data_IF_346190743159
#
_entry.id   IF_346190743159
#
_cell.length_a   1.000
_cell.length_b   1.000
_cell.length_c   1.000
_cell.angle_alpha   90.00
_cell.angle_beta   90.00
_cell.angle_gamma   90.00
#
_symmetry.space_group_name_H-M   'P 1'
#
loop_
_entity.id
_entity.type
_entity.pdbx_description
1 polymer ?
#
# COMPACT_ATOMS: atom_id res chain seq x y z
N UNK A 1 -20.75 -1.95 -31.11
CA UNK A 1 -20.45 -2.94 -30.14
C UNK A 1 -19.74 -1.65 -29.41
N UNK A 2 -20.64 -0.91 -28.32
CA UNK A 2 -19.59 -0.08 -27.60
C UNK A 2 -20.38 -0.25 -26.17
N UNK A 3 -20.74 -0.74 -25.66
CA UNK A 3 -21.87 -1.26 -24.67
C UNK A 3 -20.51 -2.36 -23.66
N UNK A 4 -19.74 -2.92 -24.71
CA UNK A 4 -18.60 -3.89 -23.44
C UNK A 4 -17.77 -3.24 -22.88
N UNK A 5 -17.47 -1.87 -23.84
CA UNK A 5 -16.25 -0.51 -23.30
C UNK A 5 -17.02 0.00 -21.88
N UNK A 6 -18.13 0.42 -21.95
CA UNK A 6 -18.93 1.39 -20.98
C UNK A 6 -19.12 0.54 -19.92
N UNK A 7 -19.74 -0.67 -19.91
CA UNK A 7 -19.83 -1.76 -18.83
C UNK A 7 -18.16 -2.34 -18.27
N UNK A 8 -17.15 -2.52 -19.08
CA UNK A 8 -16.06 -2.40 -18.14
C UNK A 8 -15.24 -1.19 -17.55
N UNK A 9 -15.72 -0.12 -17.91
CA UNK A 9 -15.09 1.06 -17.18
C UNK A 9 -15.44 1.27 -16.31
N UNK A 10 -17.15 0.76 -16.04
CA UNK A 10 -17.87 0.95 -14.80
C UNK A 10 -18.03 0.12 -13.63
N UNK A 11 -17.58 -1.13 -14.37
CA UNK A 11 -16.76 -2.61 -13.76
C UNK A 11 -15.11 -2.51 -13.14
N UNK A 12 -14.77 -1.23 -13.72
CA UNK A 12 -13.32 -1.14 -12.94
C UNK A 12 -13.64 -0.12 -12.66
N UNK A 13 -14.82 0.85 -12.68
CA UNK A 13 -15.02 2.00 -11.71
C UNK A 13 -15.55 1.52 -10.61
N UNK A 14 -16.40 0.59 -10.14
CA UNK A 14 -17.05 -0.01 -9.30
C UNK A 14 -15.73 -1.11 -8.43
N UNK A 15 -14.85 -1.44 -8.84
CA UNK A 15 -13.53 -2.08 -8.61
C UNK A 15 -12.94 -1.61 -7.82
N UNK A 16 -12.69 -0.40 -8.64
CA UNK A 16 -11.43 0.91 -7.61
C UNK A 16 -12.27 1.42 -7.10
N UNK A 17 -13.67 1.97 -6.97
CA UNK A 17 -14.71 2.57 -5.85
C UNK A 17 -15.37 1.82 -4.65
N UNK A 18 -15.03 0.44 -4.94
CA UNK A 18 -15.25 -0.58 -3.29
C UNK A 18 -13.77 -0.08 -2.62
N UNK A 19 -13.76 1.18 -2.19
CA UNK A 19 -12.74 1.29 -1.10
C UNK A 19 -12.59 0.23 -0.37
N UNK A 20 -12.04 -0.75 0.17
CA UNK A 20 -11.05 -1.45 0.82
C UNK A 20 -10.16 -1.09 0.95
N UNK A 21 -9.11 -1.30 1.48
CA UNK A 21 -7.74 -0.80 1.27
C UNK A 21 -7.14 -2.38 0.87
N UNK A 22 -6.72 -2.47 -0.09
CA UNK A 22 -6.54 -3.23 -1.07
C UNK A 22 -5.64 -4.45 0.13
N UNK A 23 -5.65 -5.74 0.32
CA UNK A 23 -4.88 -6.68 1.33
C UNK A 23 -3.35 -6.43 1.03
N UNK A 24 -3.03 -6.30 -0.23
CA UNK A 24 -1.55 -5.90 -0.86
C UNK A 24 -1.05 -4.80 0.22
N UNK A 25 -1.95 -3.82 -0.41
CA UNK A 25 -1.20 -2.71 0.40
C UNK A 25 -1.31 -2.45 2.11
N UNK A 26 -2.01 -3.00 2.43
CA UNK A 26 -1.80 -3.02 4.44
C UNK A 26 -0.68 -4.72 4.42
N UNK A 27 -0.83 -5.44 3.73
CA UNK A 27 0.35 -5.98 3.85
C UNK A 27 1.82 -5.45 3.25
N UNK A 28 1.90 -4.47 2.47
CA UNK A 28 3.13 -3.87 2.21
C UNK A 28 3.32 -2.63 2.95
N UNK A 29 2.58 -2.07 3.76
CA UNK A 29 3.17 -0.76 4.88
C UNK A 29 3.54 -1.85 5.83
N UNK A 30 2.51 -2.96 6.50
CA UNK A 30 3.27 -3.91 7.54
C UNK A 30 4.32 -4.15 7.51
N UNK A 31 4.68 -4.81 6.43
CA UNK A 31 6.27 -5.23 5.91
C UNK A 31 7.19 -3.91 5.91
N UNK A 32 7.00 -2.75 5.45
CA UNK A 32 7.81 -1.44 5.51
C UNK A 32 8.05 -1.33 7.24
N UNK A 33 7.22 -1.52 7.60
CA UNK A 33 7.66 -0.59 9.17
C UNK A 33 8.62 -1.94 9.92
N UNK A 34 8.04 -2.79 9.43
CA UNK A 34 7.73 -4.45 10.97
C UNK A 34 9.16 -5.04 10.44
N UNK A 35 9.47 -5.67 9.21
CA UNK A 35 10.27 -6.76 8.00
C UNK A 35 11.39 -5.91 8.52
N UNK A 36 12.76 -7.36 8.19
CA UNK A 36 13.89 -6.52 7.85
C UNK A 36 14.27 -6.46 6.27
N UNK A 37 15.24 -5.70 6.02
CA UNK A 37 15.41 -5.41 4.35
C UNK A 37 15.36 -6.24 3.66
N UNK A 38 16.06 -7.48 4.09
CA UNK A 38 15.91 -8.59 2.64
C UNK A 38 14.52 -9.34 2.59
N UNK A 39 13.99 -9.24 4.19
CA UNK A 39 12.66 -10.04 3.66
C UNK A 39 11.51 -8.98 3.09
N UNK A 40 11.66 -7.73 3.43
CA UNK A 40 11.05 -6.87 2.49
C UNK A 40 11.53 -6.57 1.21
N UNK A 41 12.96 -6.54 0.51
CA UNK A 41 13.10 -6.80 -1.01
C UNK A 41 12.43 -7.88 -1.61
N UNK A 42 12.58 -9.15 -1.06
CA UNK A 42 11.59 -10.04 -1.94
C UNK A 42 10.09 -9.79 -1.74
N UNK A 43 9.47 -9.07 -1.21
CA UNK A 43 8.35 -8.92 -1.08
C UNK A 43 7.72 -7.65 -2.42
N UNK A 44 9.31 -6.81 -1.70
CA UNK A 44 9.21 -5.81 -3.71
C UNK A 44 8.79 -6.38 -4.83
N UNK A 45 9.62 -8.04 -5.04
CA UNK A 45 9.77 -8.23 -6.29
C UNK A 45 8.52 -8.79 -7.00
N UNK A 46 6.78 -8.77 -6.21
CA UNK A 46 5.68 -9.20 -6.09
C UNK A 46 5.39 -8.88 -6.86
N UNK A 47 6.17 -7.29 -6.82
CA UNK A 47 5.27 -6.22 -7.39
C UNK A 47 5.34 -5.32 -8.96
N UNK A 48 6.78 -6.56 -9.67
CA UNK A 48 7.40 -6.42 -10.87
C UNK A 48 7.67 -4.71 -11.26
N UNK A 49 8.02 -3.96 -10.23
CA UNK A 49 8.46 -2.23 -9.83
C UNK A 49 9.58 -2.43 -10.82
N UNK A 50 9.61 -0.94 -11.42
CA UNK A 50 10.99 -0.68 -11.95
C UNK A 50 11.86 -0.25 -11.28
N UNK A 51 13.31 -0.80 -11.08
CA UNK A 51 14.87 -0.48 -10.20
C UNK A 51 14.59 0.64 -9.33
N UNK A 52 14.77 1.37 -10.13
CA UNK A 52 14.22 2.78 -9.52
C UNK A 52 13.74 3.22 -8.62
N UNK A 53 12.40 2.30 -8.71
CA UNK A 53 11.40 2.54 -7.74
C UNK A 53 11.73 2.25 -6.65
N UNK A 54 12.00 0.59 -7.16
CA UNK A 54 12.48 -0.48 -5.81
C UNK A 54 13.65 0.04 -4.86
N UNK A 55 14.64 0.94 -5.63
CA UNK A 55 15.45 1.87 -4.56
C UNK A 55 15.50 2.59 -3.96
N UNK A 56 14.46 3.85 -4.71
CA UNK A 56 14.28 4.69 -4.09
C UNK A 56 13.28 4.53 -2.36
N UNK A 57 12.09 3.29 -2.82
CA UNK A 57 11.52 2.77 -1.70
C UNK A 57 12.31 2.14 -0.47
N UNK A 58 13.72 1.25 -1.03
CA UNK A 58 14.73 0.97 -0.05
C UNK A 58 15.44 2.33 0.69
N UNK A 59 15.74 3.05 -0.18
CA UNK A 59 16.21 4.22 0.70
C UNK A 59 15.34 5.09 2.09
N UNK A 60 14.00 5.27 1.54
CA UNK A 60 12.99 5.47 2.44
C UNK A 60 12.87 4.67 3.78
N UNK A 61 12.80 3.50 3.59
CA UNK A 61 13.01 2.16 4.22
C UNK A 61 14.31 2.42 5.14
N UNK A 62 15.47 2.83 5.17
CA UNK A 62 16.12 2.99 6.05
C UNK A 62 16.28 4.07 6.75
N UNK A 63 15.33 5.00 6.55
CA UNK A 63 15.06 6.16 7.46
C UNK A 63 13.90 5.35 8.34
N UNK A 64 13.43 4.77 8.20
CA UNK A 64 12.25 4.19 8.44
C UNK A 64 12.72 3.36 9.89
N UNK A 65 14.32 2.17 9.37
CA UNK A 65 14.67 1.51 10.37
C UNK A 65 14.94 1.94 11.65
N UNK A 66 15.80 3.05 11.70
CA UNK A 66 16.22 4.52 12.79
C UNK A 66 15.04 4.77 13.73
N UNK A 67 13.99 4.44 13.40
CA UNK A 67 12.63 4.89 14.30
C UNK A 67 12.46 3.72 15.10
N UNK A 68 11.75 4.21 16.64
CA UNK A 68 11.98 3.33 17.29
C UNK A 68 10.60 2.30 17.40
N UNK A 69 10.81 0.56 17.77
CA UNK A 69 9.99 0.55 17.85
C UNK A 69 8.00 0.51 18.08
N UNK A 70 8.49 1.23 19.33
CA UNK A 70 7.21 1.73 19.98
C UNK A 70 6.62 3.25 18.81
N UNK A 71 7.28 4.15 18.25
CA UNK A 71 7.25 4.67 17.06
C UNK A 71 6.44 4.37 15.89
N UNK A 72 7.20 3.34 15.37
CA UNK A 72 6.32 2.37 14.57
C UNK A 72 5.16 1.54 14.79
N UNK A 73 4.82 1.63 15.95
CA UNK A 73 3.57 0.84 16.22
C UNK A 73 2.58 2.06 16.96
N UNK A 74 2.90 3.21 17.09
CA UNK A 74 2.02 4.21 16.81
C UNK A 74 1.60 4.73 15.60
N UNK A 75 2.49 4.57 14.41
CA UNK A 75 2.20 4.73 13.06
C UNK A 75 1.15 3.50 12.60
N UNK A 76 1.71 2.52 13.05
CA UNK A 76 0.49 1.79 12.44
C UNK A 76 -0.43 1.18 12.84
N UNK A 77 -1.26 1.81 14.13
CA UNK A 77 -2.29 2.36 14.97
C UNK A 77 -2.91 3.43 14.20
N UNK A 78 -2.18 4.47 14.03
CA UNK A 78 -3.13 5.93 12.95
C UNK A 78 -2.95 5.39 12.03
N UNK A 79 -2.77 4.26 11.35
CA UNK A 79 -2.85 4.00 9.80
C UNK A 79 -4.35 3.10 9.65
N UNK A 80 -4.46 2.39 10.76
CA UNK A 80 -5.89 1.66 11.00
C UNK A 80 -6.91 2.28 11.61
N UNK A 81 -6.43 3.63 11.89
CA UNK A 81 -7.45 4.60 12.36
C UNK A 81 -8.09 5.25 10.67
N UNK A 82 -7.07 5.79 9.85
CA UNK A 82 -7.26 7.07 8.82
C UNK A 82 -7.42 5.86 7.26
N UNK A 83 -7.47 4.90 7.21
CA UNK A 83 -7.94 3.60 6.27
C UNK A 83 -9.30 3.97 6.11
N UNK A 84 -10.29 3.39 6.99
CA UNK A 84 -11.65 3.71 7.27
C UNK A 84 -12.24 5.66 6.37
N UNK A 85 -11.57 6.20 7.08
CA UNK A 85 -11.33 7.60 6.99
C UNK A 85 -11.33 8.05 5.40
N UNK A 86 -10.43 7.40 4.58
CA UNK A 86 -10.11 7.71 3.72
C UNK A 86 -11.15 7.23 2.44
N UNK A 87 -11.78 6.48 2.75
CA UNK A 87 -12.77 5.84 2.23
C UNK A 87 -14.53 7.04 2.57
N UNK A 88 -14.27 7.95 3.51
CA UNK A 88 -15.72 8.46 3.83
C UNK A 88 -15.37 9.70 2.83
N UNK A 89 -14.23 10.34 2.22
CA UNK A 89 -14.44 11.32 1.83
C UNK A 89 -14.35 11.74 0.70
N UNK A 90 -14.90 11.00 -0.38
CA UNK A 90 -15.61 11.08 -1.47
C UNK A 90 -16.83 10.74 -1.52
N UNK A 91 -17.75 11.27 -0.75
CA UNK A 91 -19.53 11.73 -0.76
C UNK A 91 -20.02 13.11 -0.97
#
# INVERSE_FOLDING_TARGET
MRLSLSVLLVTLALCCFNVIICSSLATHISAFLFTIDPVYKLQLQKYMAPSKAVEAKLQVKTCMNEISHGNKLLIAKILVILCPLCMIKDV
#
